data_IF_424365579158
#
_entry.id   IF_424365579158
#
_cell.length_a   1.000
_cell.length_b   1.000
_cell.length_c   1.000
_cell.angle_alpha   90.00
_cell.angle_beta   90.00
_cell.angle_gamma   90.00
#
_symmetry.space_group_name_H-M   'P 1'
#
loop_
_entity.id
_entity.type
_entity.pdbx_description
1 polymer ?
#
# COMPACT_ATOMS: atom_id res chain seq x y z
N UNK A 1 -28.65 19.97 10.18
CA UNK A 1 -27.55 20.73 10.32
C UNK A 1 -25.75 20.13 10.15
N UNK A 2 -25.56 20.44 8.82
CA UNK A 2 -24.35 20.23 8.99
C UNK A 2 -23.34 20.17 10.05
N UNK A 3 -22.47 19.00 10.27
CA UNK A 3 -21.47 19.70 11.80
C UNK A 3 -19.98 19.64 10.67
N UNK A 4 -19.41 20.76 11.37
CA UNK A 4 -18.20 21.38 10.97
C UNK A 4 -17.47 20.44 10.73
N UNK A 5 -16.35 20.68 10.19
CA UNK A 5 -15.19 19.32 10.12
C UNK A 5 -13.96 19.59 11.41
N UNK A 6 -13.81 18.33 11.75
CA UNK A 6 -13.41 18.76 13.09
C UNK A 6 -12.08 17.87 12.85
N UNK A 7 -10.95 17.33 13.99
CA UNK A 7 -10.05 16.76 14.18
C UNK A 7 -10.47 15.59 15.43
N UNK A 8 -10.66 14.69 14.98
CA UNK A 8 -10.78 13.23 15.93
C UNK A 8 -9.75 12.85 16.67
N UNK A 9 -10.16 12.74 17.77
CA UNK A 9 -9.03 12.60 18.93
C UNK A 9 -9.91 11.08 19.40
N UNK A 10 -9.15 9.94 18.71
CA UNK A 10 -9.50 8.71 18.66
C UNK A 10 -8.88 8.26 19.35
N UNK A 11 -9.30 6.85 20.61
CA UNK A 11 -8.79 6.29 21.25
C UNK A 11 -9.05 5.40 22.98
N UNK A 12 -8.41 4.99 23.34
CA UNK A 12 -8.83 3.69 24.59
C UNK A 12 -9.22 4.94 25.89
N UNK A 13 -10.32 5.32 26.08
CA UNK A 13 -10.47 6.70 27.29
C UNK A 13 -10.62 6.35 28.72
N UNK A 14 -10.98 4.42 28.46
CA UNK A 14 -10.82 4.24 29.41
C UNK A 14 -10.24 3.61 30.45
N UNK A 15 -8.89 3.69 29.90
CA UNK A 15 -7.56 3.74 30.69
C UNK A 15 -6.46 4.77 30.04
N UNK A 16 -6.90 5.60 29.07
CA UNK A 16 -6.29 6.66 29.02
C UNK A 16 -6.95 8.16 28.75
N UNK A 17 -8.05 8.04 29.33
CA UNK A 17 -9.01 9.53 29.23
C UNK A 17 -8.07 11.00 29.30
N UNK A 18 -7.37 10.87 30.51
CA UNK A 18 -6.70 12.52 31.12
C UNK A 18 -5.53 13.03 29.83
N UNK A 19 -4.90 11.92 29.26
CA UNK A 19 -3.99 12.16 27.91
C UNK A 19 -5.14 11.94 26.91
N UNK A 20 -6.40 11.69 26.50
CA UNK A 20 -7.20 12.30 25.06
C UNK A 20 -7.97 13.37 25.50
N UNK A 21 -8.05 13.82 26.38
CA UNK A 21 -8.94 14.94 27.06
C UNK A 21 -7.57 16.20 27.21
N UNK A 22 -6.37 16.24 27.45
CA UNK A 22 -5.47 16.71 27.31
C UNK A 22 -5.21 17.26 25.82
N UNK A 23 -4.88 16.18 24.74
CA UNK A 23 -4.62 16.47 23.50
C UNK A 23 -6.37 17.03 22.54
N UNK A 24 -7.20 17.02 22.94
CA UNK A 24 -8.93 17.22 22.90
C UNK A 24 -8.77 19.22 22.91
N UNK A 25 -8.10 19.24 24.47
CA UNK A 25 -8.11 21.06 25.11
C UNK A 25 -6.83 21.38 24.06
N UNK A 26 -5.57 20.88 23.74
CA UNK A 26 -4.73 21.41 23.19
C UNK A 26 -5.28 21.87 21.83
N UNK A 27 -5.67 20.70 21.21
CA UNK A 27 -6.32 21.07 19.63
C UNK A 27 -7.11 22.17 19.66
N UNK A 28 -8.78 22.18 20.56
CA UNK A 28 -9.34 23.22 20.58
C UNK A 28 -9.10 24.76 20.79
N UNK A 29 -7.66 24.61 22.04
CA UNK A 29 -7.15 26.05 22.15
C UNK A 29 -6.47 26.52 20.61
N UNK A 30 -6.15 25.53 19.87
CA UNK A 30 -5.59 25.86 18.76
C UNK A 30 -6.71 26.64 17.41
N UNK A 31 -7.69 26.66 18.04
CA UNK A 31 -9.21 26.74 17.02
C UNK A 31 -9.75 26.02 16.06
N UNK A 32 -9.15 25.07 16.62
CA UNK A 32 -10.28 23.46 15.58
C UNK A 32 -10.74 23.00 16.98
N UNK A 33 -11.86 22.80 15.68
CA UNK A 33 -13.07 22.04 16.70
C UNK A 33 -12.75 20.27 16.89
N UNK A 34 -12.96 19.36 18.16
CA UNK A 34 -12.43 18.01 18.24
C UNK A 34 -13.71 17.43 17.94
N UNK A 35 -13.65 15.88 17.77
CA UNK A 35 -14.81 14.85 17.69
C UNK A 35 -14.32 13.56 18.51
N UNK A 36 -14.60 13.81 19.33
CA UNK A 36 -14.13 12.17 20.47
C UNK A 36 -14.63 10.81 20.40
N UNK A 37 -14.12 10.03 20.24
CA UNK A 37 -14.21 8.71 19.75
C UNK A 37 -13.42 7.51 21.04
N UNK A 38 -14.34 7.24 21.46
CA UNK A 38 -14.14 5.67 22.56
C UNK A 38 -13.81 4.86 21.87
N UNK A 39 -12.71 3.88 22.12
CA UNK A 39 -12.27 2.58 21.40
C UNK A 39 -11.49 1.87 22.32
N UNK A 40 -11.81 2.08 23.37
CA UNK A 40 -11.05 1.12 24.83
C UNK A 40 -11.76 0.13 24.43
N UNK A 41 -12.14 -1.44 25.18
CA UNK A 41 -12.39 -2.47 25.39
C UNK A 41 -12.80 -2.73 26.78
N UNK A 42 -11.93 -2.16 28.04
CA UNK A 42 -12.24 -2.80 28.94
C UNK A 42 -13.23 -2.19 30.31
N UNK A 43 -13.80 -0.95 29.77
CA UNK A 43 -14.52 -0.12 30.29
C UNK A 43 -15.43 1.16 29.56
N UNK A 44 -15.93 1.76 30.42
CA UNK A 44 -16.49 3.26 30.12
C UNK A 44 -15.87 4.11 30.01
N UNK A 45 -15.71 5.10 29.27
CA UNK A 45 -14.67 6.58 28.94
C UNK A 45 -15.55 7.03 30.80
N UNK A 46 -14.50 7.60 31.06
CA UNK A 46 -14.50 8.55 32.01
C UNK A 46 -15.20 10.01 32.12
N UNK A 47 -15.23 10.15 30.17
CA UNK A 47 -16.07 11.68 29.77
C UNK A 47 -16.92 10.92 28.95
N UNK A 48 -18.14 11.85 28.63
CA UNK A 48 -18.97 11.68 27.61
C UNK A 48 -17.94 11.95 26.57
N UNK A 49 -17.65 10.82 25.71
CA UNK A 49 -17.19 11.05 24.19
C UNK A 49 -18.71 11.24 23.22
N UNK A 50 -18.59 11.76 22.00
CA UNK A 50 -18.90 11.93 20.84
C UNK A 50 -19.66 11.00 20.25
N UNK A 51 -18.75 9.74 20.58
CA UNK A 51 -18.77 8.46 19.89
C UNK A 51 -18.11 7.21 21.01
N UNK A 52 -18.71 6.11 21.20
CA UNK A 52 -18.67 5.30 22.15
C UNK A 52 -18.99 4.29 21.84
N UNK A 53 -17.82 3.47 21.23
CA UNK A 53 -17.94 2.26 20.37
C UNK A 53 -17.75 1.02 21.03
N UNK A 54 -17.42 1.52 23.01
CA UNK A 54 -17.39 0.09 24.00
C UNK A 54 -18.59 0.01 24.34
N UNK A 55 -19.54 0.86 24.51
CA UNK A 55 -21.14 0.59 24.58
C UNK A 55 -21.73 0.15 23.12
N UNK A 56 -21.32 0.79 21.97
CA UNK A 56 -22.01 0.08 20.96
C UNK A 56 -21.62 -1.69 21.16
N UNK A 57 -20.41 -2.01 21.40
CA UNK A 57 -20.26 -3.29 21.05
C UNK A 57 -21.21 -4.19 22.44
N UNK A 58 -21.19 -3.33 23.81
CA UNK A 58 -21.63 -4.04 25.14
C UNK A 58 -23.47 -4.52 24.52
N UNK A 59 -23.76 -3.32 24.17
CA UNK A 59 -25.28 -3.37 23.67
C UNK A 59 -25.43 -4.34 22.67
N UNK A 60 -24.69 -4.58 21.64
CA UNK A 60 -24.82 -5.33 20.55
C UNK A 60 -24.35 -7.28 21.03
N UNK A 61 -23.59 -7.23 22.47
CA UNK A 61 -23.37 -8.57 22.86
C UNK A 61 -24.96 -8.74 23.78
N UNK A 62 -25.72 -8.41 24.07
CA UNK A 62 -26.59 -8.50 25.12
C UNK A 62 -25.97 -8.15 26.30
N UNK A 63 -24.74 -7.46 26.61
CA UNK A 63 -23.68 -7.67 27.89
C UNK A 63 -23.28 -8.77 28.68
N UNK A 64 -23.17 -9.98 27.06
CA UNK A 64 -22.59 -11.01 27.83
C UNK A 64 -20.86 -10.52 27.38
N UNK A 65 -20.38 -11.51 28.25
CA UNK A 65 -18.35 -11.28 28.53
C UNK A 65 -18.32 -11.54 26.82
N UNK A 66 -17.18 -10.81 26.71
CA UNK A 66 -16.47 -11.03 25.11
C UNK A 66 -15.50 -11.33 25.53
N UNK A 67 -14.22 -11.94 24.94
CA UNK A 67 -12.84 -12.37 24.81
C UNK A 67 -12.36 -11.17 24.30
N UNK A 68 -11.23 -10.77 24.78
CA UNK A 68 -10.42 -9.63 24.78
C UNK A 68 -10.10 -9.75 23.12
N UNK A 69 -10.02 -10.87 22.56
CA UNK A 69 -10.02 -10.74 20.71
C UNK A 69 -10.48 -10.81 20.46
N UNK A 70 -11.76 -10.69 20.46
CA UNK A 70 -13.20 -10.37 19.84
C UNK A 70 -13.38 -9.30 19.92
N UNK A 71 -13.54 -8.93 20.99
CA UNK A 71 -13.41 -7.31 21.69
C UNK A 71 -12.72 -6.05 21.12
N UNK A 72 -11.29 -6.92 20.99
CA UNK A 72 -10.25 -5.58 19.84
C UNK A 72 -11.04 -5.70 18.42
N UNK A 73 -11.34 -6.92 17.93
CA UNK A 73 -11.36 -6.72 16.92
C UNK A 73 -12.96 -6.32 16.26
N UNK A 74 -13.88 -6.61 17.34
CA UNK A 74 -15.25 -5.46 17.07
C UNK A 74 -14.78 -4.01 17.33
N UNK A 75 -13.76 -3.40 18.15
CA UNK A 75 -13.62 -2.77 18.31
C UNK A 75 -13.17 -1.83 17.12
N UNK A 76 -12.21 -2.17 16.08
CA UNK A 76 -11.21 -2.33 15.35
C UNK A 76 -12.55 -1.66 13.71
N UNK A 77 -13.48 -2.99 13.76
CA UNK A 77 -14.51 -2.98 12.99
C UNK A 77 -15.71 -1.67 12.69
N UNK A 78 -15.77 -1.45 14.13
CA UNK A 78 -16.93 -0.75 14.57
C UNK A 78 -16.19 1.15 14.29
N UNK A 79 -14.70 0.75 15.19
CA UNK A 79 -14.21 2.30 14.77
C UNK A 79 -14.03 2.62 13.66
N UNK A 80 -13.38 1.79 12.73
CA UNK A 80 -12.81 1.71 11.18
C UNK A 80 -14.80 2.33 10.47
N UNK A 81 -15.91 1.62 10.66
CA UNK A 81 -16.85 2.34 9.98
C UNK A 81 -17.81 3.79 10.39
N UNK A 82 -17.07 3.71 11.29
CA UNK A 82 -17.76 5.43 12.06
C UNK A 82 -16.74 6.22 11.78
N UNK A 83 -15.45 6.12 11.52
CA UNK A 83 -14.41 6.98 10.83
C UNK A 83 -14.56 6.89 9.58
N UNK A 84 -14.72 6.21 9.12
CA UNK A 84 -14.97 6.19 6.90
C UNK A 84 -16.26 7.11 7.26
N UNK A 85 -17.76 6.87 7.74
CA UNK A 85 -18.76 7.17 7.72
C UNK A 85 -18.75 8.76 8.25
N UNK A 86 -17.76 9.54 9.39
CA UNK A 86 -17.37 10.71 9.28
C UNK A 86 -16.82 11.05 8.25
N UNK A 87 -15.67 10.79 7.74
CA UNK A 87 -14.95 11.18 6.25
C UNK A 87 -15.64 11.43 5.40
N UNK A 88 -16.79 10.62 4.79
CA UNK A 88 -17.61 10.44 3.92
C UNK A 88 -18.78 11.51 3.65
N UNK A 89 -18.60 11.99 5.16
CA UNK A 89 -19.91 13.32 5.42
C UNK A 89 -19.02 14.69 5.43
N UNK A 90 -17.78 15.02 5.01
CA UNK A 90 -16.45 15.97 4.95
C UNK A 90 -16.33 16.05 6.93
N UNK A 91 -17.06 15.12 7.69
CA UNK A 91 -16.61 15.69 9.03
C UNK A 91 -15.24 15.49 9.84
N UNK A 92 -14.36 14.83 8.96
CA UNK A 92 -12.46 15.09 9.85
C UNK A 92 -12.00 15.47 9.14
N UNK A 93 -11.28 16.75 9.23
CA UNK A 93 -9.79 16.91 9.45
C UNK A 93 -8.55 16.51 9.25
N UNK A 94 -8.55 15.54 9.90
CA UNK A 94 -7.40 14.86 10.42
C UNK A 94 -7.65 14.02 11.52
N UNK A 95 -6.75 13.21 12.26
CA UNK A 95 -7.38 11.86 13.59
C UNK A 95 -5.61 12.23 14.24
N UNK A 96 -5.98 12.16 15.14
CA UNK A 96 -4.78 11.93 16.84
C UNK A 96 -4.93 11.14 17.54
N UNK A 97 -4.55 10.08 18.39
CA UNK A 97 -4.56 9.11 19.45
C UNK A 97 -3.21 9.18 20.01
N UNK A 98 -3.11 8.67 21.14
CA UNK A 98 -2.19 8.36 22.25
C UNK A 98 -1.89 7.37 22.98
N UNK A 99 -1.12 6.31 23.21
CA UNK A 99 -1.24 4.96 23.57
C UNK A 99 0.04 4.21 23.68
N UNK A 100 -0.37 2.63 24.36
CA UNK A 100 0.86 1.84 24.88
C UNK A 100 1.02 1.13 22.80
N UNK A 101 1.02 -0.11 23.37
CA UNK A 101 1.14 -1.44 22.35
C UNK A 101 -0.08 -1.37 21.73
N UNK A 102 -1.06 -1.80 22.35
CA UNK A 102 -2.78 -2.02 22.57
C UNK A 102 -3.82 -0.91 21.60
N UNK A 103 -3.24 0.27 22.48
CA UNK A 103 -4.05 1.37 22.05
C UNK A 103 -3.21 1.69 20.78
N UNK A 104 -1.72 1.87 19.93
CA UNK A 104 -1.30 2.12 18.97
C UNK A 104 -2.17 1.08 17.92
N UNK A 105 -1.72 -0.07 18.43
CA UNK A 105 -2.32 -1.38 17.25
C UNK A 105 -3.97 -1.11 16.70
N UNK A 106 -4.76 -0.32 18.24
CA UNK A 106 -5.94 -0.39 17.90
C UNK A 106 -6.61 1.09 16.96
N UNK A 107 -5.88 2.30 17.91
CA UNK A 107 -5.93 3.68 16.75
C UNK A 107 -5.26 3.61 15.40
N UNK A 108 -4.03 3.10 15.26
CA UNK A 108 -3.55 3.25 14.01
C UNK A 108 -4.64 2.07 12.40
N UNK A 109 -4.46 0.86 13.43
CA UNK A 109 -5.61 -0.02 12.66
C UNK A 109 -7.28 1.03 11.91
N UNK A 110 -7.78 1.59 12.81
CA UNK A 110 -8.65 2.23 12.35
C UNK A 110 -8.09 3.63 11.75
N UNK A 111 -7.19 3.97 11.88
CA UNK A 111 -6.71 5.51 11.37
C UNK A 111 -6.29 4.91 9.39
N UNK A 112 -6.47 3.90 9.40
CA UNK A 112 -5.66 3.05 7.65
C UNK A 112 -7.00 3.62 7.13
N UNK A 113 -8.19 3.08 7.39
CA UNK A 113 -9.34 3.73 6.77
C UNK A 113 -9.39 4.51 5.92
N UNK A 114 -8.57 5.58 6.27
CA UNK A 114 -8.60 7.46 5.80
C UNK A 114 -7.78 7.29 4.87
N UNK A 115 -8.25 8.05 3.93
CA UNK A 115 -7.07 7.89 2.06
C UNK A 115 -6.34 8.73 2.97
N UNK A 116 -4.89 8.64 1.52
CA UNK A 116 -4.11 9.50 1.89
C UNK A 116 -4.49 10.95 1.57
N UNK A 117 -3.22 11.83 2.83
CA UNK A 117 -3.26 13.20 3.11
C UNK A 117 -4.43 13.62 3.98
N UNK A 118 -5.20 13.01 4.52
CA UNK A 118 -5.86 13.03 5.93
C UNK A 118 -4.83 12.94 6.73
N UNK A 119 -4.37 14.39 7.66
CA UNK A 119 -3.79 13.85 8.66
C UNK A 119 -4.17 12.70 9.95
N UNK A 120 -2.87 12.09 10.07
CA UNK A 120 -2.58 10.57 11.39
C UNK A 120 -1.93 10.76 11.74
N UNK A 121 -2.05 11.47 12.85
CA UNK A 121 -1.10 11.20 13.75
C UNK A 121 -1.25 10.24 15.38
N UNK A 122 -0.20 9.47 15.36
CA UNK A 122 0.22 9.16 16.50
C UNK A 122 0.96 8.84 17.53
N UNK A 123 0.72 9.29 18.79
CA UNK A 123 1.64 9.18 19.51
C UNK A 123 1.86 7.52 20.91
N UNK A 124 3.13 6.97 20.34
CA UNK A 124 3.19 5.78 20.34
C UNK A 124 4.32 5.34 21.88
N UNK A 125 4.08 4.57 22.65
CA UNK A 125 5.47 4.40 23.51
C UNK A 125 6.17 3.29 23.01
N UNK A 126 5.71 2.63 21.52
CA UNK A 126 6.52 1.61 20.67
C UNK A 126 6.71 2.00 19.30
N UNK A 127 6.57 3.52 18.91
CA UNK A 127 7.48 3.59 18.23
C UNK A 127 8.53 3.65 17.35
N UNK A 128 9.66 3.66 18.42
CA UNK A 128 10.68 2.90 18.25
C UNK A 128 11.06 1.21 17.76
N UNK A 129 10.10 0.63 17.89
CA UNK A 129 9.64 -0.45 17.05
C UNK A 129 9.52 -0.37 16.00
N UNK A 130 9.38 -2.23 15.32
CA UNK A 130 9.15 -2.35 14.19
C UNK A 130 7.37 -2.00 13.58
N UNK A 131 7.16 -0.59 12.88
CA UNK A 131 5.88 -0.38 13.11
C UNK A 131 5.57 -0.45 11.29
N UNK A 132 6.16 -1.61 10.68
CA UNK A 132 5.40 -2.11 8.87
C UNK A 132 4.11 -2.45 9.27
N UNK A 133 3.58 -3.41 10.18
CA UNK A 133 2.04 -3.69 10.11
C UNK A 133 1.30 -2.30 11.28
N UNK A 134 2.00 -1.43 11.51
CA UNK A 134 1.33 -0.48 12.42
C UNK A 134 0.89 0.64 11.89
N UNK A 135 1.67 0.89 10.41
CA UNK A 135 1.61 2.09 9.61
C UNK A 135 1.12 1.78 8.08
N UNK A 136 1.68 0.34 7.91
CA UNK A 136 0.95 -0.04 6.63
C UNK A 136 1.25 0.58 5.25
N UNK A 137 0.44 1.09 4.48
CA UNK A 137 0.51 1.51 3.30
C UNK A 137 0.20 2.70 3.43
N UNK A 138 -0.10 3.08 4.32
CA UNK A 138 -0.35 4.86 5.03
C UNK A 138 0.37 6.38 5.72
N UNK A 139 0.23 7.16 5.53
CA UNK A 139 0.70 8.32 6.03
C UNK A 139 0.76 8.83 7.48
N UNK A 140 0.84 7.54 8.28
CA UNK A 140 0.71 7.84 9.51
C UNK A 140 2.18 8.33 9.88
N UNK A 141 2.09 9.98 10.76
CA UNK A 141 2.93 9.88 11.73
C UNK A 141 2.87 9.31 13.17
N UNK A 142 4.10 8.74 13.25
CA UNK A 142 4.14 8.26 14.33
C UNK A 142 5.29 9.20 15.24
N UNK A 143 5.33 9.77 16.67
CA UNK A 143 5.11 10.22 17.24
C UNK A 143 5.74 9.46 18.95
N UNK A 144 7.50 9.35 18.98
CA UNK A 144 7.67 8.59 20.60
C UNK A 144 7.10 9.39 21.53
N UNK A 145 6.36 8.55 22.39
CA UNK A 145 6.34 8.78 23.73
C UNK A 145 7.38 9.16 24.68
N UNK A 146 8.51 8.81 24.48
CA UNK A 146 9.40 8.45 24.94
C UNK A 146 9.48 7.73 26.36
N UNK A 147 8.41 8.53 27.08
CA UNK A 147 7.64 7.82 28.87
C UNK A 147 6.72 7.13 28.70
N UNK A 148 6.74 6.19 28.88
CA UNK A 148 4.88 5.38 29.34
C UNK A 148 3.70 6.90 29.05
N UNK A 149 3.19 6.34 28.85
CA UNK A 149 1.85 6.84 28.94
C UNK A 149 0.75 6.73 30.08
N UNK A 150 1.09 7.64 31.11
CA UNK A 150 0.61 6.89 32.85
C UNK A 150 0.20 8.64 33.52
N UNK A 151 -0.65 8.93 32.52
CA UNK A 151 -1.21 10.14 33.18
C UNK A 151 -0.41 11.34 32.76
N UNK A 152 -0.68 13.30 32.55
CA UNK A 152 -0.05 13.90 31.57
C UNK A 152 0.86 14.35 32.79
N UNK A 153 2.59 14.02 32.88
CA UNK A 153 3.22 14.81 34.06
C UNK A 153 3.95 16.02 32.58
N UNK A 154 4.84 16.46 33.05
CA UNK A 154 5.39 17.38 32.53
C UNK A 154 6.26 17.15 31.11
N UNK A 155 6.64 16.00 31.31
CA UNK A 155 7.79 15.51 29.65
C UNK A 155 6.52 14.97 28.64
N UNK A 156 5.54 14.27 29.06
CA UNK A 156 4.80 13.63 28.31
C UNK A 156 3.73 14.51 27.77
N UNK A 157 2.72 16.02 28.47
CA UNK A 157 2.31 16.96 28.18
C UNK A 157 3.33 17.84 27.21
N UNK A 158 4.55 18.10 27.22
CA UNK A 158 5.14 18.36 25.91
C UNK A 158 5.33 17.75 25.11
N UNK A 159 5.08 16.76 24.77
CA UNK A 159 5.20 16.07 24.24
C UNK A 159 4.15 15.69 23.04
N UNK A 160 2.37 15.48 24.00
CA UNK A 160 1.09 15.58 23.54
C UNK A 160 0.75 16.93 22.67
N UNK A 161 1.52 17.82 23.48
CA UNK A 161 1.25 19.70 23.14
C UNK A 161 1.50 19.25 21.71
N UNK A 162 2.99 19.12 21.44
CA UNK A 162 3.58 19.20 20.38
C UNK A 162 2.93 18.07 19.18
N UNK A 163 2.43 17.32 19.67
CA UNK A 163 1.59 16.20 18.60
C UNK A 163 0.20 16.80 18.61
N UNK A 164 -0.86 17.57 19.05
CA UNK A 164 -1.97 18.60 18.62
C UNK A 164 -1.15 19.58 17.88
N UNK A 165 0.11 20.16 18.08
CA UNK A 165 0.54 21.20 17.29
C UNK A 165 0.56 20.93 15.46
N UNK A 166 1.52 19.31 15.59
CA UNK A 166 1.67 18.79 14.63
C UNK A 166 0.23 18.25 13.78
N UNK A 167 -0.82 18.09 13.94
CA UNK A 167 -2.28 17.08 13.49
C UNK A 167 -2.90 18.76 13.33
N UNK A 168 -2.75 19.70 13.76
CA UNK A 168 -3.12 21.08 13.68
C UNK A 168 -2.16 21.58 12.81
N UNK A 169 -1.20 21.61 12.25
CA UNK A 169 -0.49 22.14 11.39
C UNK A 169 -0.82 21.45 10.16
N UNK A 170 -1.04 20.17 10.25
CA UNK A 170 -0.99 19.62 9.31
C UNK A 170 -2.32 19.59 8.08
N UNK A 171 -3.51 19.63 9.67
CA UNK A 171 -4.74 19.95 9.03
C UNK A 171 -4.87 21.47 8.12
N UNK A 172 -3.91 22.42 8.56
CA UNK A 172 -3.94 23.80 7.93
C UNK A 172 -3.36 23.61 6.50
N UNK A 173 -2.65 22.48 6.05
CA UNK A 173 -2.09 22.25 4.83
C UNK A 173 -2.92 22.38 3.68
N UNK A 174 -2.92 23.49 2.86
CA UNK A 174 -3.74 23.41 1.49
C UNK A 174 -3.45 23.56 0.04
N UNK A 175 -2.16 23.22 -0.07
CA UNK A 175 -1.21 23.10 -1.02
C UNK A 175 -1.38 21.97 -2.29
N UNK A 176 -1.49 22.59 -3.33
CA UNK A 176 -2.16 22.34 -4.92
C UNK A 176 -1.23 22.11 -5.59
N UNK A 177 -1.08 21.62 -6.84
CA UNK A 177 -0.09 21.64 -7.48
C UNK A 177 -0.86 22.59 -8.85
N UNK A 178 0.16 23.20 -9.28
CA UNK A 178 -0.26 24.44 -10.38
C UNK A 178 -1.02 23.53 -11.87
N UNK A 179 -0.87 22.37 -11.61
CA UNK A 179 -1.48 21.55 -13.15
C UNK A 179 -2.00 19.90 -12.64
N UNK A 180 -2.83 19.48 -12.75
CA UNK A 180 -2.84 18.16 -12.34
C UNK A 180 -2.91 17.03 -14.11
N UNK A 181 -1.91 16.69 -13.75
CA UNK A 181 -1.92 15.84 -15.41
C UNK A 181 -2.37 14.08 -14.80
N UNK A 182 -3.47 13.31 -15.64
CA UNK A 182 -3.12 12.06 -16.07
C UNK A 182 -1.56 11.00 -15.55
N UNK A 183 -2.53 10.55 -14.54
CA UNK A 183 -1.30 9.69 -13.61
C UNK A 183 -1.37 8.34 -13.89
N UNK A 184 0.23 7.62 -13.79
CA UNK A 184 -0.08 6.45 -14.66
C UNK A 184 1.24 5.98 -13.05
N UNK A 185 0.75 4.81 -12.05
CA UNK A 185 1.46 4.31 -10.96
C UNK A 185 2.20 3.40 -12.26
N UNK A 186 3.56 3.38 -11.57
CA UNK A 186 4.63 2.28 -12.02
C UNK A 186 5.21 1.71 -11.17
N UNK A 187 5.43 0.28 -11.47
CA UNK A 187 6.38 -0.82 -10.44
C UNK A 187 7.73 -0.22 -10.96
N UNK A 188 8.64 -0.33 -10.11
CA UNK A 188 9.70 -0.50 -10.02
C UNK A 188 11.11 -1.35 -9.69
N UNK A 189 12.18 -2.02 -9.74
CA UNK A 189 12.87 -2.87 -9.15
C UNK A 189 14.33 -2.84 -9.53
N UNK A 190 15.46 -2.84 -8.66
CA UNK A 190 16.92 -2.42 -8.63
C UNK A 190 17.39 -2.77 -10.18
N UNK A 191 16.68 -4.17 -10.56
CA UNK A 191 17.49 -4.69 -11.67
C UNK A 191 17.05 -4.32 -12.92
N UNK A 192 15.99 -3.40 -13.10
CA UNK A 192 15.10 -2.60 -14.14
C UNK A 192 15.21 -1.12 -14.22
N UNK A 193 15.98 -0.47 -12.81
CA UNK A 193 16.02 0.96 -13.26
C UNK A 193 15.94 1.66 -14.37
N UNK A 194 16.73 1.22 -15.22
CA UNK A 194 16.81 1.69 -16.59
C UNK A 194 15.36 1.42 -18.00
N UNK A 195 15.04 0.22 -17.37
CA UNK A 195 13.87 0.31 -18.01
C UNK A 195 12.77 1.36 -17.10
N UNK A 196 12.56 1.52 -16.22
CA UNK A 196 11.78 2.21 -14.94
C UNK A 196 11.75 4.05 -15.84
N UNK A 197 13.28 4.17 -15.70
CA UNK A 197 13.31 5.84 -16.00
C UNK A 197 13.03 5.81 -17.97
N UNK A 198 13.39 4.76 -18.48
CA UNK A 198 13.02 4.89 -19.97
C UNK A 198 11.86 4.76 -19.98
N UNK A 199 10.62 4.39 -19.27
CA UNK A 199 9.27 4.23 -19.67
C UNK A 199 8.91 5.39 -19.23
N UNK A 200 9.11 5.42 -18.18
CA UNK A 200 9.03 7.34 -17.32
C UNK A 200 8.65 8.14 -17.94
N UNK A 201 10.28 8.38 -19.24
CA UNK A 201 9.99 9.25 -19.70
C UNK A 201 9.32 9.36 -20.86
N UNK A 202 8.79 8.14 -21.88
CA UNK A 202 8.17 7.89 -22.81
C UNK A 202 7.12 8.52 -22.49
N UNK A 203 6.05 8.34 -21.41
CA UNK A 203 5.20 8.34 -20.58
C UNK A 203 5.38 9.81 -20.27
N UNK A 204 5.52 10.09 -20.10
CA UNK A 204 6.26 11.84 -19.51
C UNK A 204 5.92 12.91 -20.91
N UNK A 205 6.31 12.50 -22.03
CA UNK A 205 6.34 12.88 -22.85
C UNK A 205 4.97 12.87 -23.91
N UNK A 206 4.54 12.18 -23.51
CA UNK A 206 2.99 11.92 -24.30
C UNK A 206 1.96 12.48 -22.92
N UNK A 207 2.79 13.34 -21.98
CA UNK A 207 1.72 14.46 -21.23
C UNK A 207 1.25 13.67 -20.25
N UNK A 208 1.98 12.53 -19.73
CA UNK A 208 1.78 11.67 -18.14
C UNK A 208 2.20 12.37 -17.14
N UNK A 209 1.75 12.17 -15.55
CA UNK A 209 2.82 12.32 -14.85
C UNK A 209 3.07 11.19 -14.35
N UNK A 210 3.81 10.56 -13.85
CA UNK A 210 3.97 8.74 -13.55
C UNK A 210 4.76 9.16 -11.87
N UNK A 211 4.30 8.45 -11.73
CA UNK A 211 4.30 7.96 -9.75
C UNK A 211 5.14 6.77 -9.53
N UNK A 212 6.26 6.53 -9.64
CA UNK A 212 7.29 5.55 -9.28
C UNK A 212 6.83 4.59 -7.99
N UNK A 213 7.08 3.67 -7.88
CA UNK A 213 6.86 2.32 -6.78
C UNK A 213 7.83 1.37 -6.79
N UNK A 214 8.80 1.72 -5.82
CA UNK A 214 9.92 0.50 -5.42
C UNK A 214 9.02 -0.69 -4.83
N UNK A 215 8.92 -2.17 -6.29
CA UNK A 215 8.26 -3.27 -6.05
C UNK A 215 8.62 -4.24 -4.49
N UNK A 216 8.73 -3.25 -3.19
CA UNK A 216 9.61 -4.49 -2.35
C UNK A 216 8.46 -4.54 -1.01
N UNK A 217 7.41 -5.17 -1.75
CA UNK A 217 6.24 -6.03 -1.03
C UNK A 217 5.36 -4.44 -0.58
N UNK A 218 5.22 -3.53 -0.01
CA UNK A 218 4.86 -2.84 0.63
C UNK A 218 4.52 -1.35 -0.65
N UNK A 219 5.37 -1.24 -1.65
CA UNK A 219 5.30 -0.82 -2.61
C UNK A 219 4.33 -0.49 -3.18
N UNK A 220 4.41 -2.35 -4.19
CA UNK A 220 3.03 -2.74 -5.07
C UNK A 220 2.05 -2.24 -4.25
N UNK A 221 1.83 -2.55 -2.86
CA UNK A 221 0.46 -2.76 -2.17
C UNK A 221 -0.12 -0.55 -1.90
N UNK A 222 0.92 0.05 -2.16
CA UNK A 222 0.84 1.40 -1.56
C UNK A 222 0.20 1.85 -3.07
N UNK A 223 0.74 1.28 -4.48
CA UNK A 223 0.19 1.80 -5.31
C UNK A 223 -0.89 1.33 -5.92
N UNK A 224 -1.37 -0.08 -5.72
CA UNK A 224 -2.89 -0.35 -5.35
C UNK A 224 -4.17 0.20 -5.16
N UNK A 225 -3.33 0.63 -3.55
CA UNK A 225 -4.04 1.10 -2.44
C UNK A 225 -4.71 2.57 -2.82
N UNK A 226 -3.36 3.27 -3.54
CA UNK A 226 -3.57 4.40 -4.44
C UNK A 226 -5.08 4.73 -5.42
N UNK A 227 -4.45 3.53 -6.10
CA UNK A 227 -5.39 3.11 -7.27
C UNK A 227 -6.52 3.05 -7.17
N UNK A 228 -7.27 2.35 -6.10
CA UNK A 228 -8.85 1.81 -5.34
C UNK A 228 -9.20 3.91 -5.03
N UNK A 229 -8.44 4.50 -4.47
CA UNK A 229 -8.38 5.84 -4.16
C UNK A 229 -8.60 6.47 -5.49
N UNK A 230 -8.39 5.81 -6.75
CA UNK A 230 -8.86 6.56 -7.93
C UNK A 230 -7.75 7.85 -8.57
N UNK A 231 -6.57 7.73 -7.59
CA UNK A 231 -5.22 8.32 -7.94
C UNK A 231 -5.00 8.37 -9.41
N UNK A 232 -4.82 7.08 -9.77
CA UNK A 232 -4.49 6.65 -11.19
C UNK A 232 -5.27 6.44 -12.64
N UNK A 233 -5.16 7.04 -13.63
CA UNK A 233 -5.60 7.00 -14.80
C UNK A 233 -5.19 5.42 -15.33
N UNK A 234 -4.43 4.64 -15.27
CA UNK A 234 -3.55 3.46 -15.68
C UNK A 234 -2.32 3.60 -14.87
N UNK A 235 -2.21 1.37 -15.12
CA UNK A 235 -0.72 0.95 -14.16
C UNK A 235 -0.24 0.52 -14.80
N UNK A 236 1.10 1.00 -15.02
CA UNK A 236 2.21 0.10 -15.66
C UNK A 236 3.19 -0.93 -14.63
N UNK A 237 2.51 -2.10 -14.56
CA UNK A 237 3.06 -3.05 -13.43
C UNK A 237 3.98 -3.36 -14.13
N UNK A 238 5.23 -2.52 -14.27
CA UNK A 238 6.70 -3.36 -14.67
C UNK A 238 7.83 -4.00 -14.10
N UNK A 239 7.79 -4.18 -12.97
CA UNK A 239 8.29 -5.14 -11.98
C UNK A 239 6.67 -5.95 -11.02
N UNK A 240 7.30 -7.02 -11.24
CA UNK A 240 6.33 -8.34 -10.37
C UNK A 240 7.35 -9.10 -9.51
N UNK A 241 8.13 -9.16 -9.65
CA UNK A 241 8.93 -9.95 -8.69
C UNK A 241 9.14 -10.50 -7.27
N UNK A 242 8.09 -9.03 -6.73
CA UNK A 242 7.53 -9.36 -5.47
C UNK A 242 6.49 -10.80 -4.97
N UNK A 243 6.18 -10.86 -6.36
CA UNK A 243 5.58 -12.72 -6.35
C UNK A 243 6.84 -13.68 -5.93
N UNK A 244 8.19 -13.80 -6.92
CA UNK A 244 9.18 -14.60 -6.54
C UNK A 244 9.80 -14.43 -5.10
N UNK A 245 9.80 -13.60 -4.76
CA UNK A 245 10.38 -13.04 -2.92
C UNK A 245 9.22 -13.26 -2.77
N UNK A 246 7.95 -13.14 -2.53
CA UNK A 246 6.60 -13.97 -1.22
C UNK A 246 6.97 -15.39 -1.69
N UNK A 247 7.14 -16.16 -2.19
CA UNK A 247 7.40 -17.67 -2.55
C UNK A 247 8.29 -18.16 -2.09
N UNK A 248 9.49 -16.92 -2.06
CA UNK A 248 10.66 -17.89 -1.36
C UNK A 248 11.18 -16.81 -0.38
N UNK A 249 10.03 -16.33 0.73
CA UNK A 249 10.14 -15.45 1.89
C UNK A 249 11.53 -14.56 1.64
N UNK A 250 11.43 -14.05 0.78
CA UNK A 250 12.64 -13.16 0.16
C UNK A 250 12.64 -11.45 1.01
N UNK A 251 13.70 -10.71 0.22
CA UNK A 251 13.40 -9.91 0.81
C UNK A 251 11.99 -8.75 0.45
N UNK A 252 11.49 -8.86 -0.60
CA UNK A 252 10.94 -7.76 -0.44
C UNK A 252 9.08 -8.74 -0.62
N UNK A 253 8.99 -9.45 0.65
CA UNK A 253 7.81 -9.91 0.52
C UNK A 253 6.62 -9.22 1.49
N UNK A 254 6.07 -9.99 1.69
CA UNK A 254 5.07 -9.00 2.08
C UNK A 254 3.93 -8.22 1.37
N UNK A 255 3.79 -8.94 0.10
CA UNK A 255 2.68 -8.09 -0.85
C UNK A 255 1.39 -8.55 -0.32
N UNK A 256 1.05 -9.21 0.36
CA UNK A 256 -0.42 -8.92 1.07
C UNK A 256 -1.18 -10.15 -0.01
N UNK A 257 -2.26 -10.37 0.13
CA UNK A 257 -3.57 -11.44 -0.39
C UNK A 257 -3.96 -10.44 -1.88
N UNK A 258 -3.93 -9.07 -1.85
CA UNK A 258 -4.24 -8.70 -2.97
C UNK A 258 -3.85 -7.95 -4.04
N UNK A 259 -2.29 -8.06 -4.18
CA UNK A 259 -1.25 -7.70 -5.02
C UNK A 259 -2.12 -8.11 -6.68
N UNK A 260 -2.16 -7.58 -7.80
CA UNK A 260 -2.12 -7.99 -8.79
C UNK A 260 -4.10 -8.16 -8.85
N UNK A 261 -4.81 -8.16 -7.68
CA UNK A 261 -5.98 -8.19 -7.81
C UNK A 261 -7.03 -6.89 -8.68
N UNK A 262 -8.17 -7.08 -8.78
CA UNK A 262 -8.30 -6.05 -9.97
C UNK A 262 -9.25 -4.41 -8.95
N UNK A 263 -8.90 -3.51 -9.33
CA UNK A 263 -9.75 -2.20 -8.24
C UNK A 263 -10.92 -1.97 -8.57
N UNK A 264 -11.58 -1.76 -7.89
CA UNK A 264 -13.39 -1.62 -8.21
C UNK A 264 -13.49 -0.50 -8.85
N UNK A 265 -14.54 -0.40 -9.54
CA UNK A 265 -14.84 0.78 -10.02
C UNK A 265 -14.44 0.70 -11.25
N UNK A 266 -14.77 1.87 -12.95
CA UNK A 266 -14.33 2.00 -13.54
C UNK A 266 -12.90 1.15 -14.18
N UNK A 267 -12.96 0.35 -14.38
CA UNK A 267 -11.53 -0.35 -14.38
C UNK A 267 -10.23 0.37 -14.80
N UNK A 268 -9.57 0.85 -13.72
CA UNK A 268 -8.26 1.44 -14.24
C UNK A 268 -6.86 0.73 -15.29
N UNK A 269 -6.80 0.83 -16.18
CA UNK A 269 -6.24 -0.69 -17.19
C UNK A 269 -5.15 -0.60 -16.70
N UNK A 270 -4.30 -1.73 -16.72
CA UNK A 270 -3.30 -2.16 -16.31
C UNK A 270 -2.50 -2.97 -17.09
N UNK A 271 -1.26 -2.64 -17.43
CA UNK A 271 -0.67 -3.10 -18.54
C UNK A 271 0.86 -3.94 -17.39
N UNK A 272 0.67 -5.68 -17.64
CA UNK A 272 1.86 -6.42 -16.69
C UNK A 272 2.55 -6.65 -16.91
N UNK A 273 3.75 -6.33 -16.70
CA UNK A 273 5.27 -7.21 -17.29
C UNK A 273 5.63 -7.86 -16.52
N UNK A 274 6.45 -8.92 -16.89
CA UNK A 274 7.12 -9.91 -15.42
C UNK A 274 8.55 -9.52 -15.37
N UNK A 275 8.77 -8.30 -14.81
CA UNK A 275 9.96 -7.77 -14.75
C UNK A 275 10.55 -7.99 -13.45
N UNK A 276 11.65 -8.57 -13.03
CA UNK A 276 12.66 -9.31 -11.98
C UNK A 276 12.25 -10.72 -11.53
N UNK A 277 10.54 -11.06 -12.82
CA UNK A 277 10.09 -12.39 -12.59
C UNK A 277 11.58 -13.17 -12.94
N UNK A 278 12.61 -13.75 -13.44
CA UNK A 278 13.67 -14.57 -13.44
C UNK A 278 14.02 -14.52 -12.33
N UNK A 279 14.33 -14.05 -11.06
CA UNK A 279 14.80 -14.30 -9.63
C UNK A 279 13.63 -14.48 -8.22
N UNK A 280 14.41 -14.57 -6.83
CA UNK A 280 14.01 -14.08 -6.10
C UNK A 280 15.09 -13.55 -5.34
N UNK A 281 14.87 -12.00 -4.69
CA UNK A 281 15.65 -11.82 -3.78
C UNK A 281 16.06 -12.08 -2.52
N UNK A 282 16.95 -12.51 -1.96
CA UNK A 282 17.21 -13.20 -0.86
C UNK A 282 18.47 -12.06 -0.02
N UNK A 283 18.49 -12.40 1.55
CA UNK A 283 19.66 -11.79 2.38
C UNK A 283 20.62 -12.38 2.16
N UNK A 284 21.32 -12.38 1.48
CA UNK A 284 22.93 -13.52 1.49
C UNK A 284 24.21 -12.57 0.72
N UNK A 285 25.27 -12.92 0.96
CA UNK A 285 26.09 -12.07 0.17
C UNK A 285 27.03 -13.75 -0.35
N UNK A 286 28.24 -13.49 -1.17
CA UNK A 286 29.05 -14.34 -1.59
C UNK A 286 29.88 -15.89 -0.14
N UNK A 287 29.55 -14.92 1.15
CA UNK A 287 30.19 -15.79 2.03
C UNK A 287 29.12 -16.48 2.80
N UNK A 288 27.85 -16.42 2.65
CA UNK A 288 26.69 -16.33 3.36
C UNK A 288 25.98 -17.44 2.46
N UNK A 289 25.99 -18.02 1.36
CA UNK A 289 25.09 -18.39 0.60
C UNK A 289 24.52 -20.34 0.92
N UNK A 290 23.35 -19.86 1.10
CA UNK A 290 22.40 -20.77 2.01
C UNK A 290 22.87 -22.19 1.30
N UNK A 291 23.07 -23.32 2.60
CA UNK A 291 23.01 -24.42 1.46
C UNK A 291 21.95 -25.18 0.34
N UNK A 292 20.60 -25.19 0.33
CA UNK A 292 19.79 -24.83 0.00
C UNK A 292 20.00 -24.01 -2.15
N UNK A 293 21.22 -23.09 -1.60
CA UNK A 293 20.68 -22.34 -2.90
C UNK A 293 22.46 -22.98 -3.44
N UNK A 294 22.98 -23.36 -3.00
CA UNK A 294 24.71 -23.39 -3.77
C UNK A 294 24.68 -23.56 -5.19
N UNK A 295 23.85 -24.63 -5.64
CA UNK A 295 23.77 -24.91 -6.78
C UNK A 295 22.98 -24.28 -7.95
N UNK A 296 22.54 -22.99 -7.46
CA UNK A 296 21.83 -22.21 -8.17
C UNK A 296 22.69 -21.35 -8.97
N UNK A 297 22.18 -20.86 -10.35
CA UNK A 297 22.33 -19.52 -10.86
C UNK A 297 22.21 -18.47 -9.63
N UNK A 298 22.99 -17.62 -9.24
CA UNK A 298 23.21 -16.25 -8.24
C UNK A 298 23.93 -15.37 -8.85
N UNK A 299 23.35 -13.65 -8.29
CA UNK A 299 23.59 -12.57 -8.97
C UNK A 299 23.47 -11.79 -7.63
N UNK A 300 24.85 -11.93 -7.17
CA UNK A 300 25.06 -11.26 -6.04
C UNK A 300 25.35 -9.60 -6.22
N UNK A 301 24.51 -8.95 -5.80
CA UNK A 301 23.91 -7.45 -5.86
C UNK A 301 25.19 -6.68 -4.58
N UNK A 302 24.54 -6.92 -3.36
CA UNK A 302 25.03 -6.12 -2.12
C UNK A 302 24.81 -7.22 -0.89
N UNK A 303 24.45 -7.04 0.21
CA UNK A 303 24.05 -7.78 1.22
C UNK A 303 22.55 -8.46 1.01
N UNK A 304 22.01 -8.45 -0.57
CA UNK A 304 21.29 -9.08 -1.42
C UNK A 304 21.96 -10.18 -2.10
N UNK A 305 20.78 -10.49 -2.94
CA UNK A 305 21.50 -11.66 -3.96
C UNK A 305 20.29 -11.92 -4.31
N UNK A 306 20.02 -12.11 -5.75
CA UNK A 306 19.53 -12.99 -6.78
C UNK A 306 19.30 -14.12 -6.73
N UNK A 307 18.51 -15.36 -6.62
CA UNK A 307 18.81 -16.89 -7.05
C UNK A 307 17.83 -16.78 -8.08
N UNK A 308 18.06 -17.26 -9.39
CA UNK A 308 17.53 -17.33 -11.01
C UNK A 308 16.33 -18.40 -10.19
N UNK A 309 15.04 -19.22 -10.63
CA UNK A 309 14.01 -19.67 -10.17
C UNK A 309 14.22 -20.83 -10.92
N UNK A 310 13.80 -21.76 -10.54
CA UNK A 310 13.51 -23.04 -11.53
C UNK A 310 12.50 -22.63 -12.91
N UNK A 311 12.35 -23.83 -13.35
CA UNK A 311 11.02 -24.20 -13.89
C UNK A 311 9.37 -24.76 -13.41
N UNK A 312 10.02 -25.14 -12.05
CA UNK A 312 8.84 -25.55 -10.95
C UNK A 312 8.17 -23.86 -10.58
N UNK A 313 9.41 -23.74 -9.76
CA UNK A 313 8.66 -22.14 -9.37
C UNK A 313 7.96 -21.75 -10.22
N UNK A 314 8.90 -21.03 -11.15
CA UNK A 314 8.83 -20.14 -12.43
C UNK A 314 6.59 -20.50 -12.57
N UNK A 315 6.39 -22.23 -13.03
CA UNK A 315 4.93 -21.91 -13.14
C UNK A 315 4.04 -22.10 -12.35
N UNK A 316 4.42 -22.50 -10.84
CA UNK A 316 3.83 -22.08 -9.52
C UNK A 316 3.83 -20.16 -10.27
N UNK A 317 4.54 -19.74 -10.16
CA UNK A 317 3.90 -18.19 -10.20
C UNK A 317 3.50 -17.88 -10.67
N UNK A 318 3.82 -18.26 -12.51
CA UNK A 318 2.92 -18.10 -13.79
C UNK A 318 1.32 -18.20 -13.44
N UNK A 319 0.86 -19.22 -12.68
CA UNK A 319 -0.36 -19.70 -12.32
C UNK A 319 -0.85 -18.98 -11.33
N UNK A 320 -0.05 -18.42 -10.50
CA UNK A 320 -0.78 -17.14 -9.22
C UNK A 320 -0.59 -15.67 -10.15
N UNK A 321 -0.36 -15.35 -11.11
CA UNK A 321 -0.47 -14.80 -11.54
C UNK A 321 -1.20 -14.90 -12.79
N UNK A 322 -1.67 -15.68 -13.10
CA UNK A 322 -2.82 -15.78 -14.00
C UNK A 322 -4.14 -16.02 -13.60
N UNK A 323 -3.97 -16.85 -11.97
CA UNK A 323 -5.35 -16.47 -11.59
C UNK A 323 -5.76 -15.32 -11.19
N UNK A 324 -5.30 -13.90 -10.67
CA UNK A 324 -5.25 -12.93 -10.62
C UNK A 324 -5.56 -11.81 -11.56
N UNK A 325 -4.94 -12.28 -12.88
CA UNK A 325 -5.12 -11.51 -13.61
C UNK A 325 -6.54 -11.27 -14.82
N UNK A 326 -7.02 -12.66 -14.25
CA UNK A 326 -7.71 -13.16 -14.67
C UNK A 326 -9.66 -12.60 -14.12
N UNK A 327 -9.00 -12.54 -13.11
CA UNK A 327 -10.54 -11.46 -12.19
C UNK A 327 -10.68 -10.14 -12.87
N UNK A 328 -10.25 -9.07 -13.80
CA UNK A 328 -10.78 -8.60 -14.27
C UNK A 328 -10.39 -8.37 -16.19
N UNK A 329 -10.47 -9.24 -16.91
CA UNK A 329 -9.99 -9.45 -18.22
C UNK A 329 -9.75 -8.48 -18.82
N UNK A 330 -11.16 -7.44 -18.78
CA UNK A 330 -11.17 -6.60 -20.11
C UNK A 330 -10.07 -4.83 -20.09
N UNK A 331 -9.49 -5.10 -18.51
CA UNK A 331 -8.88 -3.99 -18.33
C UNK A 331 -7.67 -4.07 -18.26
N UNK A 332 -6.79 -5.45 -18.39
CA UNK A 332 -5.79 -6.06 -18.47
C UNK A 332 -4.87 -6.37 -19.59
N UNK A 333 -3.36 -6.18 -19.97
CA UNK A 333 -2.60 -6.57 -21.16
C UNK A 333 -1.48 -7.00 -20.44
N UNK A 334 -0.88 -8.19 -21.30
CA UNK A 334 0.26 -8.40 -20.52
C UNK A 334 1.43 -7.93 -21.70
N UNK A 335 2.76 -7.65 -21.48
CA UNK A 335 4.02 -7.81 -22.49
C UNK A 335 5.05 -8.73 -21.60
N UNK A 336 5.60 -9.13 -22.83
CA UNK A 336 6.70 -10.17 -22.37
C UNK A 336 7.90 -9.82 -23.33
N UNK A 337 8.64 -8.92 -22.64
CA UNK A 337 10.21 -8.79 -23.13
C UNK A 337 10.69 -10.30 -23.14
N UNK A 338 11.27 -10.62 -25.12
CA UNK A 338 11.65 -12.60 -24.98
C UNK A 338 13.47 -12.22 -24.89
N UNK A 339 13.93 -11.27 -24.72
CA UNK A 339 15.73 -11.12 -24.33
C UNK A 339 15.94 -11.05 -22.95
N UNK A 340 14.93 -11.07 -22.34
CA UNK A 340 15.46 -10.92 -20.28
C UNK A 340 14.29 -10.16 -19.51
N UNK A 341 14.12 -10.08 -18.82
CA UNK A 341 13.55 -9.28 -17.54
C UNK A 341 14.23 -9.06 -16.42
N UNK A 342 15.31 -8.92 -16.34
CA UNK A 342 16.42 -8.01 -15.60
C UNK A 342 17.59 -7.76 -15.95
N UNK A 343 18.59 -7.02 -15.66
CA UNK A 343 20.27 -6.98 -15.92
C UNK A 343 20.70 -7.73 -16.09
N UNK A 344 20.34 -8.82 -14.99
CA UNK A 344 21.22 -10.34 -14.76
C UNK A 344 20.46 -11.50 -15.64
N UNK A 345 19.65 -11.55 -16.32
CA UNK A 345 18.71 -12.23 -17.43
C UNK A 345 18.98 -11.60 -18.73
N UNK A 346 20.17 -11.89 -19.54
CA UNK A 346 20.48 -11.35 -20.76
C UNK A 346 21.82 -12.26 -21.33
N UNK A 347 21.57 -12.35 -22.27
CA UNK A 347 22.86 -13.17 -23.21
C UNK A 347 23.85 -13.15 -22.16
N UNK A 348 24.84 -14.03 -21.74
CA UNK A 348 26.24 -14.09 -21.04
C UNK A 348 25.76 -13.43 -19.55
N UNK A 349 25.08 -13.22 -19.00
CA UNK A 349 24.63 -12.81 -17.77
C UNK A 349 24.19 -13.89 -16.60
N UNK A 350 24.34 -13.58 -15.21
CA UNK A 350 24.25 -15.21 -14.57
C UNK A 350 23.04 -15.60 -14.23
N UNK A 351 21.71 -14.91 -14.59
CA UNK A 351 20.42 -15.44 -14.30
C UNK A 351 19.93 -15.69 -15.90
N UNK A 352 21.05 -15.93 -16.55
CA UNK A 352 19.77 -16.03 -18.23
C UNK A 352 19.34 -17.26 -18.63
N UNK A 353 18.59 -17.61 -18.67
CA UNK A 353 18.22 -19.38 -18.73
C UNK A 353 16.58 -18.87 -19.53
N UNK A 354 16.68 -18.89 -20.35
CA UNK A 354 15.75 -18.97 -21.74
C UNK A 354 14.71 -19.81 -21.54
N UNK A 355 15.00 -21.23 -21.68
CA UNK A 355 14.00 -22.16 -21.28
C UNK A 355 13.03 -22.43 -19.95
N UNK A 356 13.59 -21.66 -19.20
CA UNK A 356 12.78 -21.47 -17.60
C UNK A 356 12.31 -20.77 -18.02
N UNK A 357 12.05 -19.19 -18.43
CA UNK A 357 11.76 -18.33 -18.94
C UNK A 357 10.56 -18.43 -20.05
N UNK A 358 10.62 -19.20 -20.99
CA UNK A 358 9.94 -19.76 -21.58
C UNK A 358 8.36 -20.85 -20.96
N UNK A 359 9.05 -21.62 -19.91
CA UNK A 359 8.14 -22.73 -19.34
C UNK A 359 7.21 -20.94 -18.39
N UNK A 360 7.63 -20.14 -17.90
CA UNK A 360 6.67 -19.60 -17.11
C UNK A 360 5.47 -18.99 -18.36
N UNK A 361 6.40 -18.15 -19.22
CA UNK A 361 5.54 -17.43 -20.07
C UNK A 361 4.23 -18.45 -20.94
N UNK A 362 4.97 -20.11 -21.49
CA UNK A 362 3.60 -20.68 -21.95
C UNK A 362 2.99 -21.14 -21.07
N UNK A 363 2.70 -21.42 -19.47
CA UNK A 363 2.12 -21.48 -18.37
C UNK A 363 0.67 -20.80 -17.75
N UNK A 364 1.46 -19.07 -18.37
CA UNK A 364 0.72 -18.28 -17.92
C UNK A 364 0.07 -17.72 -18.92
N UNK A 365 0.07 -17.90 -20.22
CA UNK A 365 -0.32 -17.68 -21.52
C UNK A 365 -1.83 -19.48 -21.58
N UNK A 366 -1.43 -20.29 -20.94
CA UNK A 366 -2.38 -21.20 -20.69
C UNK A 366 -3.20 -21.17 -19.82
N UNK A 367 -2.96 -20.58 -19.32
CA UNK A 367 -4.21 -20.17 -17.39
C UNK A 367 -4.69 -18.46 -17.85
N UNK A 368 -4.09 -17.62 -19.06
CA UNK A 368 -4.82 -16.62 -18.96
C UNK A 368 -6.28 -16.93 -19.41
N UNK A 369 -7.32 -15.73 -19.16
CA UNK A 369 -8.76 -15.69 -20.04
C UNK A 369 -8.17 -14.87 -20.98
N UNK A 370 -8.99 -15.55 -22.15
CA UNK A 370 -8.93 -15.40 -23.51
C UNK A 370 -9.28 -13.84 -24.27
N UNK A 371 -9.83 -13.08 -23.07
CA UNK A 371 -9.92 -11.93 -23.43
C UNK A 371 -8.59 -11.06 -22.67
N UNK A 372 -7.56 -11.39 -22.35
CA UNK A 372 -6.43 -11.13 -21.44
C UNK A 372 -5.52 -10.84 -22.89
N UNK A 373 -5.10 -10.11 -23.54
CA UNK A 373 -4.32 -9.47 -24.53
C UNK A 373 -2.63 -10.10 -23.80
N UNK A 374 -1.90 -10.64 -24.48
CA UNK A 374 -0.57 -11.10 -24.16
C UNK A 374 0.37 -11.04 -25.14
N UNK A 375 1.28 -10.07 -24.97
CA UNK A 375 2.21 -10.28 -26.43
C UNK A 375 3.37 -10.19 -26.40
N UNK A 376 3.81 -11.02 -26.73
CA UNK A 376 5.66 -11.33 -26.92
C UNK A 376 6.15 -9.58 -27.66
N UNK A 377 7.10 -9.54 -27.06
CA UNK A 377 8.28 -8.46 -27.79
C UNK A 377 9.60 -8.55 -27.98
N UNK A 378 10.20 -9.00 -28.94
CA UNK A 378 11.55 -9.14 -28.86
C UNK A 378 12.60 -7.66 -28.79
N UNK A 379 12.51 -7.77 -27.28
CA UNK A 379 13.75 -6.78 -26.65
C UNK A 379 14.01 -7.29 -25.47
N UNK A 380 14.89 -6.99 -24.91
CA UNK A 380 15.40 -7.27 -23.61
C UNK A 380 14.59 -5.93 -22.45
N UNK A 381 14.11 -5.94 -21.53
CA UNK A 381 13.48 -5.32 -20.50
C UNK A 381 13.69 -3.68 -20.58
N UNK A 382 15.32 -3.90 -20.52
CA UNK A 382 16.23 -2.60 -20.27
C UNK A 382 16.64 -2.14 -21.82
N UNK A 383 15.79 -2.24 -22.34
CA UNK A 383 16.65 -1.85 -24.14
C UNK A 383 15.01 -0.57 -23.96
N UNK A 384 15.45 0.34 -25.03
CA UNK A 384 15.01 1.49 -25.14
C UNK A 384 13.73 1.10 -26.03
N UNK A 385 13.85 0.40 -26.62
CA UNK A 385 12.70 -0.18 -27.76
C UNK A 385 11.30 -0.33 -26.82
N UNK A 386 11.45 -1.30 -25.77
CA UNK A 386 10.66 -1.77 -25.27
C UNK A 386 10.07 -1.16 -24.71
N UNK A 387 10.47 -0.16 -23.98
CA UNK A 387 9.97 1.12 -23.03
C UNK A 387 8.75 1.60 -23.90
N UNK A 388 9.48 2.23 -25.21
CA UNK A 388 8.94 3.15 -25.43
C UNK A 388 7.57 1.93 -26.57
N UNK A 389 7.78 0.91 -26.51
CA UNK A 389 6.15 -0.36 -26.27
C UNK A 389 5.49 -0.40 -25.65
N UNK A 390 5.77 -0.38 -24.52
CA UNK A 390 5.40 -0.55 -23.46
C UNK A 390 4.54 1.11 -22.87
N UNK A 391 5.01 2.02 -22.92
CA UNK A 391 4.51 3.40 -22.93
C UNK A 391 3.52 3.35 -24.01
N UNK A 392 3.41 2.95 -25.35
CA UNK A 392 2.46 3.39 -26.53
C UNK A 392 1.13 2.60 -25.69
N UNK A 393 1.78 1.21 -25.66
CA UNK A 393 0.71 0.34 -25.21
C UNK A 393 -0.54 0.47 -23.95
N UNK A 394 0.25 1.20 -23.14
CA UNK A 394 -0.29 2.05 -21.27
C UNK A 394 -1.11 3.34 -22.06
N UNK A 395 -0.57 3.69 -22.83
CA UNK A 395 -1.54 5.00 -23.81
C UNK A 395 -2.82 4.67 -24.39
N UNK A 396 -2.23 3.95 -25.42
CA UNK A 396 -3.92 3.09 -26.12
C UNK A 396 -4.96 2.98 -24.90
N UNK A 397 -4.40 1.85 -24.03
CA UNK A 397 -5.23 1.27 -22.93
C UNK A 397 -5.98 2.39 -22.50
N UNK A 398 -5.29 3.82 -22.10
CA UNK A 398 -6.21 4.66 -21.52
C UNK A 398 -7.18 5.10 -22.24
N UNK A 399 -6.59 5.56 -23.25
CA UNK A 399 -7.58 5.95 -24.17
C UNK A 399 -8.70 5.27 -24.84
N UNK A 400 -8.85 4.37 -24.69
CA UNK A 400 -9.85 3.49 -24.71
C UNK A 400 -10.96 3.22 -23.83
N UNK A 401 -10.69 3.32 -22.72
CA UNK A 401 -11.36 3.27 -21.47
C UNK A 401 -12.05 4.65 -21.80
N UNK A 402 -11.53 5.69 -22.03
CA UNK A 402 -11.99 6.95 -21.71
C UNK A 402 -13.40 6.82 -23.32
N UNK A 403 -12.69 6.84 -24.16
CA UNK A 403 -14.08 6.34 -25.37
C UNK A 403 -14.89 5.39 -25.05
N UNK A 404 -14.78 4.55 -24.39
CA UNK A 404 -15.80 3.79 -23.55
C UNK A 404 -17.02 4.20 -22.53
N UNK A 405 -16.24 4.89 -21.82
CA UNK A 405 -17.01 5.76 -20.70
C UNK A 405 -17.59 7.21 -21.36
N UNK A 406 -17.43 7.86 -22.10
CA UNK A 406 -17.79 9.07 -22.97
C UNK A 406 -19.14 8.53 -23.67
N UNK A 407 -19.30 7.26 -24.48
CA UNK A 407 -20.22 6.53 -24.90
C UNK A 407 -21.44 6.23 -23.95
N UNK A 408 -21.27 5.75 -22.90
CA UNK A 408 -21.80 5.57 -21.52
C UNK A 408 -22.64 6.83 -20.71
N UNK A 409 -22.23 7.54 -20.96
CA UNK A 409 -22.91 9.63 -20.46
C UNK A 409 -23.98 9.99 -21.34
N UNK A 410 -24.02 9.37 -22.77
CA UNK A 410 -25.04 10.40 -23.76
C UNK A 410 -26.30 9.16 -23.91
N UNK A 411 -26.32 7.90 -22.94
CA UNK A 411 -27.63 7.93 -23.09
C UNK A 411 -28.58 7.31 -21.65
#
# INVERSE_FOLDING_TARGET
>A
MERKPAIVVLGTFDSKGEEHLFLKQRIEQRGFRTLTVHVGTKGPSPFTPDFDVFREIASASEGKPVDRDSAINAALSHGRRLLLQCHEKGEVLGVISAGGGTGTHLSTGIMRVLPLGIPKVMVSTVASRNMAGIVGTKDITMIHSVSDILGVNSILGEILDRAAGAVCGMAKSDWKPAMRKKRIGLTMFGFITKAAEQVKSCLEALGYEVIAFHANGTGGMAMEELAREGRFSGILDLATHEFADEFKQGYCRGIGPERLSPISGPGVPRLVVPGGMDCAVLEFTRDTVPDEYRERKIFFYDFRSGIRLTAEESRVLAGQMAERLNRHPPSVKVLIPTEGWSEADRAGGPLYDPPTSREFVMELRGKLDPGIDLREVHAHINDDSFAQIAARAMHEMIQNTMQDSGCKMQD
#
